data_IF_377425879973
#
_entry.id   IF_377425879973
#
_cell.length_a   1.000
_cell.length_b   1.000
_cell.length_c   1.000
_cell.angle_alpha   90.00
_cell.angle_beta   90.00
_cell.angle_gamma   90.00
#
_symmetry.space_group_name_H-M   'P 1'
#
loop_
_entity.id
_entity.type
_entity.pdbx_description
1 polymer ?
#
# COMPACT_ATOMS: atom_id res chain seq x y z
N UNK A 1 -35.60 6.14 56.80
CA UNK A 1 -36.53 5.47 55.70
C UNK A 1 -35.57 6.69 54.19
N UNK A 2 -35.31 7.57 54.61
CA UNK A 2 -35.09 8.61 52.77
C UNK A 2 -33.49 8.15 52.78
N UNK A 3 -32.28 7.71 53.88
CA UNK A 3 -31.60 7.47 53.33
C UNK A 3 -30.92 5.79 52.59
N UNK A 4 -32.15 4.91 52.73
CA UNK A 4 -32.34 3.40 52.31
C UNK A 4 -32.82 3.87 50.77
N UNK A 5 -33.58 4.72 50.89
CA UNK A 5 -33.75 4.92 49.26
C UNK A 5 -32.86 6.11 48.20
N UNK A 6 -31.75 6.77 48.98
CA UNK A 6 -30.59 7.02 48.09
C UNK A 6 -29.57 5.73 47.68
N UNK A 7 -29.31 5.33 48.62
CA UNK A 7 -28.35 3.98 48.53
C UNK A 7 -29.06 2.91 47.26
N UNK A 8 -30.31 2.86 47.40
CA UNK A 8 -30.50 2.32 45.97
C UNK A 8 -30.62 2.63 44.87
N UNK A 9 -30.86 3.37 44.49
CA UNK A 9 -30.54 5.07 43.24
C UNK A 9 -29.05 5.02 42.98
N UNK A 10 -28.29 5.14 44.07
CA UNK A 10 -26.51 5.16 43.80
C UNK A 10 -26.13 3.49 43.10
N UNK A 11 -27.14 2.29 43.68
CA UNK A 11 -26.86 1.39 42.94
C UNK A 11 -27.10 0.77 41.98
N UNK A 12 -27.73 1.94 41.63
CA UNK A 12 -28.57 1.51 39.74
C UNK A 12 -27.93 2.36 39.21
N UNK A 13 -26.86 3.41 39.29
CA UNK A 13 -26.39 4.37 38.48
C UNK A 13 -25.26 3.36 38.04
N UNK A 14 -24.36 2.78 39.05
CA UNK A 14 -23.41 1.89 39.00
C UNK A 14 -23.28 0.83 38.15
N UNK A 15 -24.77 0.51 37.64
CA UNK A 15 -24.58 -0.62 36.07
C UNK A 15 -23.74 0.44 35.08
N UNK A 16 -22.78 0.82 34.81
CA UNK A 16 -21.50 1.01 33.93
C UNK A 16 -21.82 -0.15 33.26
N UNK A 17 -22.41 -0.63 32.28
CA UNK A 17 -22.19 -1.67 31.31
C UNK A 17 -20.79 -1.35 30.87
N UNK A 18 -20.27 -2.70 30.95
CA UNK A 18 -18.92 -3.19 30.44
C UNK A 18 -19.60 -3.31 29.25
N UNK A 19 -20.07 -2.39 28.55
CA UNK A 19 -19.89 -2.41 26.91
C UNK A 19 -18.15 -3.00 26.77
N UNK A 20 -18.16 -4.34 26.42
CA UNK A 20 -17.30 -4.50 25.76
C UNK A 20 -16.72 -4.05 24.77
N UNK A 21 -15.94 -2.81 24.71
CA UNK A 21 -15.53 -2.26 23.56
C UNK A 21 -14.78 -3.05 22.43
N UNK A 22 -15.94 -4.09 21.64
CA UNK A 22 -15.75 -4.87 20.84
C UNK A 22 -15.55 -4.03 19.39
N UNK A 23 -14.50 -3.48 18.92
CA UNK A 23 -14.26 -2.48 17.72
C UNK A 23 -14.44 -3.39 16.67
N UNK A 24 -15.69 -2.99 16.06
CA UNK A 24 -16.10 -3.35 14.73
C UNK A 24 -14.81 -3.37 13.80
N UNK A 25 -14.71 -4.87 13.50
CA UNK A 25 -13.82 -4.90 12.06
C UNK A 25 -13.72 -3.81 11.11
N UNK A 26 -13.14 -3.25 10.98
CA UNK A 26 -12.51 -2.61 9.56
C UNK A 26 -12.41 -3.20 8.17
N UNK A 27 -11.73 -4.67 8.57
CA UNK A 27 -11.54 -5.11 7.10
C UNK A 27 -10.75 -4.86 6.64
N UNK A 28 -9.75 -3.67 6.85
CA UNK A 28 -9.09 -2.61 5.89
C UNK A 28 -8.22 -3.05 5.23
N UNK A 29 -7.57 -2.94 4.13
CA UNK A 29 -6.29 -3.42 3.37
C UNK A 29 -5.88 -3.58 2.07
N UNK A 30 -4.90 -3.71 1.33
CA UNK A 30 -4.58 -3.67 -0.03
C UNK A 30 -5.11 -4.55 -1.02
N UNK A 31 -5.96 -5.53 -0.25
CA UNK A 31 -6.91 -6.81 -1.11
C UNK A 31 -6.44 -7.97 -1.07
N UNK A 32 -7.54 -9.09 -1.34
CA UNK A 32 -7.53 -10.07 -0.96
C UNK A 32 -6.05 -11.13 -1.05
N UNK A 33 -4.85 -10.87 -1.45
CA UNK A 33 -3.77 -11.75 -1.85
C UNK A 33 -3.09 -11.77 -0.61
N UNK A 34 -1.87 -12.37 -1.02
CA UNK A 34 -0.76 -12.85 0.41
C UNK A 34 -0.40 -11.36 0.78
N UNK A 35 -0.37 -11.26 2.15
CA UNK A 35 0.32 -9.81 2.59
C UNK A 35 1.67 -9.69 1.82
N UNK A 36 2.76 -10.50 1.72
CA UNK A 36 4.07 -10.80 1.08
C UNK A 36 4.27 -9.80 -0.36
N UNK A 37 3.07 -9.77 -1.30
CA UNK A 37 2.88 -9.43 -1.85
C UNK A 37 2.32 -7.67 -2.13
N UNK A 38 2.21 -7.30 -0.82
CA UNK A 38 1.73 -5.55 -0.35
C UNK A 38 3.24 -5.08 0.34
N UNK A 39 4.16 -5.98 0.52
CA UNK A 39 5.37 -5.43 1.10
C UNK A 39 5.40 -6.10 2.99
N UNK A 40 3.89 -5.87 3.31
CA UNK A 40 4.18 -7.01 4.62
C UNK A 40 5.17 -8.18 4.57
N UNK A 41 5.69 -8.32 6.11
CA UNK A 41 6.46 -9.13 6.90
C UNK A 41 6.18 -10.36 7.63
N UNK A 42 6.04 -11.16 7.48
CA UNK A 42 5.59 -12.32 8.22
C UNK A 42 5.65 -11.77 9.82
N UNK A 43 4.62 -11.54 10.60
CA UNK A 43 5.26 -11.47 12.39
C UNK A 43 5.68 -12.26 12.96
N UNK A 44 4.08 -13.82 13.16
CA UNK A 44 4.34 -14.92 13.56
C UNK A 44 3.38 -15.87 12.63
N UNK A 45 3.96 -17.18 12.81
CA UNK A 45 2.97 -18.59 12.59
C UNK A 45 2.32 -18.88 13.51
N UNK A 46 1.54 -19.22 14.06
CA UNK A 46 0.76 -19.79 14.91
C UNK A 46 -0.07 -20.96 14.58
N UNK A 47 0.35 -22.12 15.10
CA UNK A 47 -0.29 -23.26 15.19
C UNK A 47 -1.36 -23.28 15.99
N UNK A 48 -2.47 -24.45 15.69
CA UNK A 48 -3.41 -24.66 16.40
C UNK A 48 -3.04 -25.17 17.75
N UNK A 49 -3.79 -25.11 18.69
CA UNK A 49 -3.78 -25.88 19.77
C UNK A 49 -4.82 -25.82 20.33
N UNK A 50 -5.34 -27.07 20.66
CA UNK A 50 -6.65 -27.45 21.26
C UNK A 50 -6.66 -27.69 22.83
N UNK A 51 -6.97 -26.75 23.41
CA UNK A 51 -7.38 -26.43 24.53
C UNK A 51 -8.79 -27.58 25.30
N UNK A 52 -9.57 -27.75 25.13
CA UNK A 52 -10.71 -29.09 25.24
C UNK A 52 -11.26 -29.27 23.95
N UNK A 53 -12.50 -30.02 24.15
CA UNK A 53 -13.71 -30.63 23.38
C UNK A 53 -14.41 -29.99 22.18
N UNK A 54 -14.10 -28.54 22.50
CA UNK A 54 -14.89 -27.31 22.31
C UNK A 54 -14.29 -26.17 21.62
N UNK A 55 -12.96 -25.92 21.99
CA UNK A 55 -12.12 -24.66 22.06
C UNK A 55 -10.62 -25.04 21.82
N UNK A 56 -10.23 -23.80 21.15
CA UNK A 56 -8.44 -24.15 20.77
C UNK A 56 -8.23 -22.72 20.50
N UNK A 57 -6.93 -22.39 19.98
CA UNK A 57 -6.26 -20.79 20.57
C UNK A 57 -5.27 -21.05 19.51
N UNK A 58 -4.69 -19.85 18.99
CA UNK A 58 -3.49 -20.37 17.93
C UNK A 58 -2.20 -18.97 18.89
N UNK A 59 -1.10 -19.83 19.12
CA UNK A 59 0.25 -19.15 19.92
C UNK A 59 0.93 -19.42 18.57
N UNK A 60 1.44 -17.67 18.72
CA UNK A 60 3.13 -17.66 18.18
C UNK A 60 4.00 -18.61 18.45
N UNK A 61 4.33 -19.22 17.28
CA UNK A 61 5.96 -19.87 17.70
C UNK A 61 7.06 -19.17 17.98
N UNK A 62 7.77 -19.71 18.99
CA UNK A 62 8.77 -19.48 20.05
C UNK A 62 8.53 -18.56 21.37
N UNK A 63 7.23 -17.88 21.49
CA UNK A 63 7.32 -16.82 22.56
C UNK A 63 5.87 -16.98 22.92
N UNK A 64 4.79 -18.06 22.70
CA UNK A 64 3.60 -18.33 23.17
C UNK A 64 2.31 -17.13 23.07
N UNK A 65 2.99 -15.87 22.25
CA UNK A 65 2.02 -14.93 22.52
C UNK A 65 0.38 -15.38 21.69
N UNK A 66 -0.71 -15.49 22.47
CA UNK A 66 -1.86 -15.60 21.67
C UNK A 66 -2.55 -14.68 20.47
N UNK A 67 -2.91 -14.80 19.55
CA UNK A 67 -3.20 -14.39 18.07
C UNK A 67 -4.71 -14.50 18.00
N UNK A 68 -4.91 -15.86 18.33
CA UNK A 68 -6.74 -16.04 17.74
C UNK A 68 -6.86 -17.49 18.85
N UNK A 69 -8.20 -16.97 18.80
CA UNK A 69 -9.45 -18.14 19.45
C UNK A 69 -10.67 -18.54 18.98
N UNK A 70 -10.97 -19.82 19.24
CA UNK A 70 -12.10 -20.15 18.57
C UNK A 70 -12.60 -20.95 19.78
N UNK A 71 -14.34 -20.51 19.69
CA UNK A 71 -15.37 -20.87 20.44
C UNK A 71 -15.23 -19.85 22.01
N UNK A 72 -14.34 -19.24 22.24
CA UNK A 72 -14.05 -18.59 23.43
C UNK A 72 -15.64 -17.32 23.43
N UNK A 73 -15.86 -16.33 22.08
CA UNK A 73 -16.85 -15.40 22.27
C UNK A 73 -17.99 -16.11 21.83
N UNK A 74 -18.09 -17.51 21.10
CA UNK A 74 -19.35 -17.87 20.75
C UNK A 74 -18.89 -19.34 19.86
N UNK A 75 -20.22 -20.31 19.71
CA UNK A 75 -20.02 -21.10 18.54
C UNK A 75 -19.64 -21.14 17.69
N UNK A 76 -18.62 -21.63 16.85
CA UNK A 76 -18.71 -21.48 15.42
C UNK A 76 -17.17 -20.39 15.26
N UNK A 77 -17.12 -19.30 16.39
CA UNK A 77 -16.37 -18.41 15.38
C UNK A 77 -14.90 -18.39 16.26
N UNK A 78 -14.40 -17.81 14.83
CA UNK A 78 -12.56 -17.66 15.02
C UNK A 78 -12.64 -16.28 15.54
N UNK A 79 -11.90 -16.17 16.47
CA UNK A 79 -11.53 -14.73 16.86
C UNK A 79 -10.23 -14.09 16.47
N UNK A 80 -9.75 -13.27 15.95
CA UNK A 80 -7.88 -12.75 15.78
C UNK A 80 -8.40 -11.46 16.90
N UNK A 81 -7.67 -11.52 18.17
CA UNK A 81 -7.38 -10.76 18.98
C UNK A 81 -6.36 -9.52 18.36
N UNK A 82 -6.96 -8.20 19.36
CA UNK A 82 -6.23 -7.11 18.68
C UNK A 82 -4.19 -6.57 18.86
N UNK A 83 -4.11 -6.47 17.57
CA UNK A 83 -2.52 -5.86 17.56
C UNK A 83 -2.60 -5.40 19.13
N UNK A 84 -2.77 -3.83 19.40
CA UNK A 84 -2.56 -2.96 19.92
C UNK A 84 -3.20 -2.69 20.97
N UNK A 85 -4.46 -3.06 21.72
CA UNK A 85 -5.41 -2.70 22.29
C UNK A 85 -5.06 -3.69 23.47
N UNK A 86 -5.47 -3.38 24.52
CA UNK A 86 -5.23 -3.80 26.21
C UNK A 86 -5.10 -5.09 26.32
N UNK A 87 -3.58 -5.13 26.25
CA UNK A 87 -3.07 -6.91 25.97
C UNK A 87 -2.75 -7.11 24.57
N UNK A 88 -2.48 -6.83 23.68
CA UNK A 88 -2.77 -6.71 22.41
C UNK A 88 -1.56 -7.75 21.86
N UNK A 89 -1.32 -8.50 21.14
CA UNK A 89 0.15 -9.07 20.66
C UNK A 89 1.34 -8.38 20.28
N UNK A 90 1.22 -7.41 19.97
CA UNK A 90 1.93 -6.39 19.16
C UNK A 90 2.70 -5.47 20.24
N UNK A 91 4.51 -5.87 20.61
CA UNK A 91 5.12 -4.73 21.47
C UNK A 91 5.32 -3.27 20.56
N UNK A 92 5.19 -3.24 19.35
CA UNK A 92 5.00 -1.84 18.66
C UNK A 92 3.94 -1.41 18.23
N UNK A 93 3.35 -0.52 18.29
CA UNK A 93 1.87 -0.34 17.36
C UNK A 93 2.17 0.91 16.64
N UNK A 94 3.12 1.10 16.33
CA UNK A 94 3.22 1.78 14.93
C UNK A 94 2.82 1.73 13.95
N UNK A 95 2.54 0.63 13.43
CA UNK A 95 1.94 -0.50 12.20
C UNK A 95 0.64 -0.13 12.49
N UNK A 96 -0.29 0.61 11.50
CA UNK A 96 -1.54 0.65 11.31
C UNK A 96 -2.28 -0.43 10.79
N UNK A 97 -1.73 -1.23 10.14
CA UNK A 97 -2.56 -2.31 9.33
C UNK A 97 -1.63 -3.83 9.71
N UNK A 98 -2.40 -4.84 9.99
CA UNK A 98 -2.10 -6.33 9.99
C UNK A 98 -2.63 -6.95 9.10
N UNK A 99 -2.12 -7.65 8.77
CA UNK A 99 -2.35 -8.84 7.81
C UNK A 99 -2.83 -10.24 8.37
N UNK A 100 -3.99 -11.13 8.36
CA UNK A 100 -4.31 -12.39 8.57
C UNK A 100 -4.60 -13.52 7.43
N UNK A 101 -4.05 -14.05 7.70
CA UNK A 101 -4.11 -15.42 7.07
C UNK A 101 -4.49 -17.01 7.68
N UNK A 102 -5.28 -17.54 7.45
CA UNK A 102 -5.13 -19.09 7.51
C UNK A 102 -4.65 -20.09 7.03
N UNK A 103 -4.15 -21.03 7.36
CA UNK A 103 -3.78 -22.03 6.85
C UNK A 103 -4.97 -22.91 5.77
N UNK A 104 -4.94 -23.74 4.96
CA UNK A 104 -6.26 -24.65 4.90
C UNK A 104 -5.62 -26.05 5.31
N UNK A 105 -6.83 -26.39 5.83
CA UNK A 105 -6.89 -27.44 6.79
C UNK A 105 -6.32 -29.21 6.05
N UNK A 106 -5.52 -29.93 6.77
CA UNK A 106 -5.25 -30.57 6.27
C UNK A 106 -4.22 -31.15 5.54
N UNK A 107 -3.73 -29.95 4.81
CA UNK A 107 -2.53 -29.97 4.28
C UNK A 107 -0.88 -30.54 4.48
N UNK A 108 -0.98 -30.56 5.84
CA UNK A 108 0.33 -30.95 6.67
C UNK A 108 1.67 -30.33 6.23
N UNK A 109 1.88 -29.53 5.88
CA UNK A 109 2.85 -28.77 5.36
C UNK A 109 3.30 -27.41 5.76
N UNK A 110 4.10 -27.30 6.80
CA UNK A 110 4.88 -25.96 7.31
C UNK A 110 4.97 -24.59 6.55
N UNK A 111 5.03 -24.79 5.17
CA UNK A 111 5.04 -24.33 4.24
C UNK A 111 3.40 -23.59 3.83
N UNK A 112 3.52 -22.41 3.80
CA UNK A 112 2.20 -21.75 3.62
C UNK A 112 1.69 -22.20 2.40
N UNK A 113 0.93 -23.03 2.00
CA UNK A 113 0.03 -23.31 0.83
C UNK A 113 -1.48 -22.49 1.47
N UNK A 114 -1.12 -20.92 0.88
CA UNK A 114 -1.95 -19.91 2.15
C UNK A 114 -3.32 -20.19 1.24
N UNK A 115 -4.39 -20.50 2.35
CA UNK A 115 -5.46 -20.67 1.29
C UNK A 115 -5.83 -19.18 0.67
N UNK A 116 -7.06 -19.10 -0.17
CA UNK A 116 -6.31 -18.08 -0.53
C UNK A 116 -7.21 -16.62 -0.46
N UNK A 117 -7.62 -16.42 0.91
CA UNK A 117 -7.85 -15.34 1.31
C UNK A 117 -7.57 -15.13 2.55
N UNK A 118 -6.66 -14.26 2.86
CA UNK A 118 -5.99 -13.02 3.42
C UNK A 118 -7.65 -12.15 3.78
N UNK A 119 -7.17 -11.64 5.52
CA UNK A 119 -7.73 -9.84 5.57
C UNK A 119 -6.62 -9.51 6.47
N UNK A 120 -7.26 -8.04 6.44
CA UNK A 120 -6.38 -7.02 7.07
C UNK A 120 -7.45 -6.40 8.48
N UNK A 121 -7.09 -6.19 9.38
CA UNK A 121 -7.33 -5.32 10.36
C UNK A 121 -6.33 -4.53 10.68
N UNK A 122 -7.24 -3.20 11.33
CA UNK A 122 -6.39 -2.44 11.98
C UNK A 122 -5.75 -2.31 13.61
N UNK A 123 -5.03 -1.74 14.03
CA UNK A 123 -4.12 -1.91 14.94
C UNK A 123 -4.97 -1.97 15.85
N UNK A 124 -6.00 -1.34 16.17
CA UNK A 124 -7.35 -1.53 17.42
C UNK A 124 -8.88 -2.35 17.20
N UNK A 125 -8.42 -2.78 15.99
CA UNK A 125 -9.81 -4.01 15.49
C UNK A 125 -9.21 -5.00 16.83
N UNK A 126 -10.14 -5.83 17.02
CA UNK A 126 -10.53 -7.17 17.46
C UNK A 126 -11.31 -7.84 16.63
N UNK A 127 -11.04 -9.29 15.61
CA UNK A 127 -11.76 -9.53 14.37
C UNK A 127 -12.13 -10.89 14.52
N UNK A 128 -13.17 -10.80 14.17
CA UNK A 128 -14.09 -12.64 13.93
C UNK A 128 -13.98 -12.84 12.26
N UNK A 129 -13.31 -13.83 12.25
CA UNK A 129 -13.06 -14.52 10.95
C UNK A 129 -14.51 -14.48 10.35
N UNK A 130 -14.41 -14.28 9.03
CA UNK A 130 -15.97 -14.11 8.54
C UNK A 130 -16.86 -15.30 8.24
N UNK A 131 -16.09 -16.82 8.18
CA UNK A 131 -16.72 -17.84 7.55
C UNK A 131 -16.41 -18.43 9.43
N UNK A 132 -17.89 -19.35 9.92
CA UNK A 132 -17.50 -20.26 10.89
C UNK A 132 -17.36 -21.57 10.32
N UNK A 133 -16.34 -22.03 11.67
CA UNK A 133 -15.81 -22.92 12.14
C UNK A 133 -16.12 -24.69 12.88
N UNK A 134 -15.89 -25.20 12.63
CA UNK A 134 -16.06 -26.77 13.76
C UNK A 134 -14.89 -27.31 13.88
N UNK A 135 -14.41 -27.38 15.51
CA UNK A 135 -13.34 -28.20 15.62
C UNK A 135 -12.18 -28.85 14.45
N UNK A 136 -13.38 -29.64 13.81
CA UNK A 136 -12.53 -30.59 12.64
C UNK A 136 -12.56 -29.84 11.20
N UNK A 137 -12.65 -28.45 11.34
CA UNK A 137 -13.27 -27.96 10.20
C UNK A 137 -11.78 -26.46 10.41
N UNK A 138 -11.50 -26.30 11.81
CA UNK A 138 -10.60 -25.22 11.80
C UNK A 138 -9.42 -25.45 11.66
N UNK A 139 -8.53 -24.32 10.51
CA UNK A 139 -7.48 -24.07 10.13
C UNK A 139 -6.28 -24.96 10.93
N UNK A 140 -5.16 -25.44 10.40
CA UNK A 140 -4.16 -26.07 11.21
C UNK A 140 -3.17 -25.08 11.88
N UNK A 141 -2.69 -23.73 11.39
CA UNK A 141 -2.20 -23.10 11.69
C UNK A 141 -2.96 -21.29 11.17
N UNK A 142 -2.67 -20.26 11.64
CA UNK A 142 -2.95 -19.04 11.43
C UNK A 142 -1.42 -18.21 11.09
N UNK A 143 -1.23 -16.85 9.93
CA UNK A 143 -0.37 -16.47 9.99
C UNK A 143 -0.88 -15.32 9.97
N UNK A 144 0.18 -14.16 10.71
CA UNK A 144 0.26 -12.81 11.23
C UNK A 144 0.93 -12.21 10.71
N UNK A 145 0.67 -11.15 10.16
CA UNK A 145 2.07 -10.34 9.33
C UNK A 145 1.97 -8.56 9.64
N UNK A 146 3.19 -8.25 9.77
CA UNK A 146 3.00 -6.57 10.14
C UNK A 146 3.44 -5.73 8.98
N UNK A 147 2.82 -4.80 8.83
CA UNK A 147 3.02 -4.03 7.37
C UNK A 147 4.34 -3.62 7.40
N UNK A 148 4.96 -4.11 6.71
CA UNK A 148 6.31 -3.81 7.01
C UNK A 148 6.86 -2.85 5.41
N UNK A 149 6.24 -1.81 5.93
CA UNK A 149 7.05 -0.69 6.55
C UNK A 149 8.26 -0.17 6.79
N UNK A 150 9.58 -0.57 6.58
CA UNK A 150 10.64 -1.27 6.17
C UNK A 150 10.58 0.36 5.47
N UNK A 151 11.12 0.79 6.65
CA UNK A 151 11.12 2.40 5.76
C UNK A 151 11.89 2.77 4.21
N UNK A 152 10.51 2.91 3.32
CA UNK A 152 10.85 3.29 2.22
C UNK A 152 11.68 4.28 1.90
N UNK A 153 11.77 5.68 2.92
CA UNK A 153 12.56 6.39 3.51
C UNK A 153 14.15 5.61 3.31
N UNK A 154 14.50 4.70 3.84
CA UNK A 154 15.48 4.27 4.06
C UNK A 154 16.64 3.57 2.73
N UNK A 155 15.35 2.89 1.77
CA UNK A 155 16.04 2.52 0.31
C UNK A 155 15.79 3.37 -0.76
N UNK A 156 15.08 5.03 -0.54
CA UNK A 156 14.85 5.63 -1.30
C UNK A 156 16.15 6.38 -1.35
N UNK A 157 16.49 6.66 0.08
CA UNK A 157 17.88 7.03 0.51
C UNK A 157 19.00 6.93 0.16
N UNK A 158 18.91 5.02 0.32
CA UNK A 158 20.25 4.45 -0.19
C UNK A 158 20.52 4.91 -1.61
N UNK A 159 18.89 4.23 -2.71
CA UNK A 159 19.13 4.72 -3.64
C UNK A 159 19.73 6.02 -4.90
N UNK A 160 19.16 7.10 -3.38
CA UNK A 160 19.41 8.14 -3.77
C UNK A 160 21.13 8.65 -3.43
N UNK A 161 21.51 8.40 -2.30
CA UNK A 161 23.04 7.92 -1.80
C UNK A 161 23.77 7.26 -3.02
N UNK A 162 23.12 6.13 -3.37
CA UNK A 162 24.13 5.64 -4.74
C UNK A 162 24.19 6.41 -5.97
N UNK A 163 22.74 7.16 -6.60
CA UNK A 163 22.96 7.59 -7.19
C UNK A 163 24.01 9.30 -7.31
N UNK A 164 23.91 9.47 -5.55
CA UNK A 164 25.11 10.76 -5.65
C UNK A 164 26.28 10.41 -5.66
N UNK A 165 26.33 9.26 -5.46
CA UNK A 165 28.21 8.71 -5.35
C UNK A 165 28.42 8.42 -6.81
N UNK A 166 27.66 8.17 -7.81
CA UNK A 166 27.48 7.79 -9.09
C UNK A 166 27.65 9.23 -9.76
N UNK A 167 26.69 10.07 -9.36
CA UNK A 167 26.95 11.39 -10.32
C UNK A 167 28.14 12.02 -9.67
N UNK A 168 28.35 12.15 -8.18
CA UNK A 168 29.63 12.63 -7.77
C UNK A 168 30.77 12.06 -8.61
N UNK A 169 31.32 10.89 -8.60
CA UNK A 169 32.16 10.03 -9.65
C UNK A 169 31.81 10.28 -11.31
N UNK A 170 30.82 10.78 -11.27
CA UNK A 170 30.63 11.45 -13.09
C UNK A 170 31.49 12.55 -13.46
N UNK A 171 30.82 13.38 -12.41
CA UNK A 171 31.21 14.82 -12.15
C UNK A 171 33.03 15.03 -11.82
N UNK A 172 33.37 13.92 -11.53
CA UNK A 172 34.89 13.99 -11.28
C UNK A 172 35.67 13.12 -13.13
N UNK A 173 34.78 13.84 -13.79
CA UNK A 173 35.69 13.48 -14.71
C UNK A 173 37.22 13.92 -14.89
N UNK A 174 38.00 13.29 -13.88
CA UNK A 174 39.63 13.90 -13.79
C UNK A 174 40.04 14.56 -15.18
N UNK A 175 40.05 15.27 -15.60
CA UNK A 175 41.11 15.73 -16.27
C UNK A 175 42.61 14.95 -16.06
N UNK A 176 42.38 13.92 -16.83
CA UNK A 176 42.93 12.60 -16.50
C UNK A 176 44.67 13.34 -17.54
N UNK A 177 45.75 13.94 -16.85
CA UNK A 177 47.09 14.57 -17.77
C UNK A 177 47.02 12.75 -18.03
N UNK A 178 47.31 13.13 -19.38
CA UNK A 178 48.39 12.07 -20.01
C UNK A 178 49.70 11.91 -19.92
N UNK A 179 50.43 11.94 -19.10
CA UNK A 179 51.90 12.03 -19.33
C UNK A 179 51.98 11.36 -20.37
N UNK A 180 52.82 12.24 -21.10
CA UNK A 180 53.34 11.44 -22.66
C UNK A 180 54.13 10.68 -21.96
N UNK A 181 54.63 10.05 -22.88
CA UNK A 181 55.69 8.68 -22.26
C UNK A 181 57.06 9.21 -22.63
N UNK A 182 58.35 9.07 -22.28
CA UNK A 182 59.89 9.54 -22.89
C UNK A 182 59.44 9.99 -24.19
N UNK A 183 59.50 10.86 -24.65
CA UNK A 183 59.21 11.61 -26.18
C UNK A 183 58.85 12.66 -25.80
N UNK A 184 59.05 13.73 -27.12
CA UNK A 184 58.17 15.25 -26.99
C UNK A 184 56.60 15.16 -27.80
N UNK A 185 56.20 16.21 -27.08
CA UNK A 185 54.82 16.14 -28.15
C UNK A 185 54.51 16.27 -29.52
N UNK A 186 56.18 17.22 -29.72
CA UNK A 186 56.28 16.85 -31.66
C UNK A 186 56.34 15.45 -32.02
N UNK A 187 57.03 14.77 -31.60
CA UNK A 187 57.26 12.91 -31.73
C UNK A 187 55.42 12.60 -31.91
N UNK A 188 54.75 12.83 -31.08
CA UNK A 188 53.65 12.46 -31.58
C UNK A 188 52.51 13.48 -32.13
N UNK A 189 53.25 14.16 -33.36
CA UNK A 189 52.09 15.33 -33.83
C UNK A 189 52.13 16.24 -33.63
N UNK A 190 51.67 16.48 -32.22
CA UNK A 190 51.14 17.75 -32.07
C UNK A 190 51.86 19.05 -31.98
N UNK A 191 51.36 20.20 -32.91
CA UNK A 191 52.01 21.41 -33.45
C UNK A 191 52.14 22.22 -31.94
N UNK A 192 53.53 22.84 -31.59
CA UNK A 192 53.92 23.75 -30.49
C UNK A 192 52.87 24.83 -30.96
N UNK A 193 52.26 25.11 -29.91
CA UNK A 193 51.23 26.77 -30.27
C UNK A 193 51.76 28.07 -29.66
N UNK A 194 52.45 27.74 -28.41
CA UNK A 194 53.42 29.13 -28.23
C UNK A 194 54.30 28.85 -26.96
N UNK A 195 55.23 30.06 -26.98
CA UNK A 195 56.22 29.75 -25.70
C UNK A 195 55.61 30.92 -25.09
N UNK A 196 55.05 30.61 -23.41
CA UNK A 196 54.94 31.42 -22.41
C UNK A 196 55.71 31.32 -21.68
N UNK A 197 56.80 32.68 -20.92
CA UNK A 197 57.58 32.81 -19.74
C UNK A 197 56.86 32.71 -18.76
N UNK A 198 56.79 31.73 -17.41
CA UNK A 198 56.62 31.82 -16.48
C UNK A 198 56.44 32.87 -15.59
N UNK A 199 55.51 33.85 -15.34
CA UNK A 199 55.17 34.99 -13.94
C UNK A 199 55.16 34.25 -12.59
N UNK A 200 55.24 34.59 -11.66
CA UNK A 200 55.17 34.19 -10.64
C UNK A 200 54.82 36.12 -9.76
N UNK A 201 53.71 36.25 -9.78
CA UNK A 201 53.41 37.55 -9.09
C UNK A 201 54.07 37.72 -7.96
N UNK A 202 54.71 38.59 -7.32
CA UNK A 202 55.68 38.56 -6.06
C UNK A 202 54.72 38.53 -4.42
N UNK A 203 53.29 38.66 -4.87
CA UNK A 203 52.33 38.53 -3.79
C UNK A 203 51.89 37.13 -3.71
N UNK A 204 51.84 36.21 -4.42
CA UNK A 204 51.06 34.82 -4.46
C UNK A 204 51.82 34.22 -5.34
N UNK A 205 52.75 33.28 -4.31
CA UNK A 205 54.18 32.67 -4.73
C UNK A 205 53.58 31.06 -5.20
N UNK A 206 52.11 30.90 -4.81
CA UNK A 206 51.62 29.51 -5.25
C UNK A 206 51.09 29.31 -6.64
N UNK A 207 50.46 30.49 -7.28
CA UNK A 207 50.14 30.46 -8.79
C UNK A 207 51.00 30.84 -9.62
N UNK A 208 51.29 30.13 -10.77
CA UNK A 208 52.11 30.94 -11.72
C UNK A 208 50.82 31.20 -12.54
N UNK A 209 51.50 32.23 -13.35
CA UNK A 209 50.77 32.27 -14.70
C UNK A 209 51.57 32.27 -15.69
N UNK A 210 51.13 32.10 -16.59
CA UNK A 210 51.96 31.77 -18.50
C UNK A 210 50.95 32.71 -19.11
N UNK A 211 51.55 33.45 -20.20
CA UNK A 211 50.97 34.28 -20.94
C UNK A 211 51.61 34.18 -22.29
N UNK A 212 50.49 33.61 -23.05
CA UNK A 212 51.61 33.73 -24.60
C UNK A 212 51.22 34.91 -25.31
N UNK A 213 52.50 35.15 -25.75
CA UNK A 213 52.65 37.02 -26.59
C UNK A 213 52.24 36.68 -27.59
N UNK A 214 51.24 37.44 -28.41
CA UNK A 214 50.55 37.75 -29.55
C UNK A 214 49.19 37.01 -29.54
N UNK A 215 48.63 36.40 -28.80
CA UNK A 215 47.01 36.17 -28.35
C UNK A 215 46.12 36.44 -27.55
N UNK A 216 45.25 37.28 -28.01
CA UNK A 216 44.23 37.63 -26.72
C UNK A 216 43.33 36.47 -26.09
N UNK A 217 44.00 35.65 -26.55
CA UNK A 217 42.60 34.14 -25.24
C UNK A 217 43.53 34.06 -24.15
N UNK A 218 42.24 34.38 -22.83
CA UNK A 218 43.00 33.86 -21.46
C UNK A 218 43.28 32.77 -21.55
N UNK A 219 44.14 32.05 -20.62
CA UNK A 219 44.47 30.85 -20.16
C UNK A 219 43.22 30.81 -19.23
N UNK A 220 42.69 29.36 -19.27
CA UNK A 220 41.45 28.72 -18.02
C UNK A 220 41.23 29.21 -16.85
N UNK A 221 40.78 29.99 -16.31
CA UNK A 221 40.42 30.12 -14.90
C UNK A 221 39.65 29.55 -14.57
N UNK A 222 40.22 28.84 -13.40
CA UNK A 222 39.16 27.86 -12.67
C UNK A 222 38.68 28.64 -11.48
N UNK A 223 37.96 30.05 -11.07
CA UNK A 223 37.22 30.15 -10.51
C UNK A 223 35.74 29.98 -10.93
N UNK A 224 35.49 29.67 -12.09
CA UNK A 224 34.15 29.50 -12.75
C UNK A 224 33.42 28.65 -12.09
N UNK A 225 34.01 27.15 -11.63
CA UNK A 225 33.65 25.93 -11.28
C UNK A 225 32.55 26.17 -9.87
N UNK A 226 32.81 27.12 -9.29
CA UNK A 226 32.29 27.40 -7.48
C UNK A 226 31.14 27.95 -8.11
N UNK A 227 30.66 29.09 -9.19
CA UNK A 227 29.28 29.10 -9.02
C UNK A 227 28.27 28.58 -9.84
N UNK A 228 29.01 27.50 -11.17
CA UNK A 228 27.79 26.93 -11.47
C UNK A 228 27.28 25.59 -10.46
N UNK A 229 27.98 24.89 -9.59
CA UNK A 229 27.26 24.46 -8.70
C UNK A 229 26.21 24.45 -7.42
N UNK A 230 26.30 25.93 -6.95
CA UNK A 230 24.97 27.06 -6.52
C UNK A 230 24.19 26.82 -6.87
N UNK A 231 23.69 26.98 -8.36
CA UNK A 231 22.77 27.38 -9.36
C UNK A 231 21.77 25.74 -9.60
N UNK A 232 22.99 24.88 -9.87
CA UNK A 232 22.22 23.54 -10.24
C UNK A 232 20.72 23.41 -9.48
N UNK A 233 21.73 23.13 -7.83
CA UNK A 233 20.98 22.85 -6.42
C UNK A 233 19.58 23.72 -6.57
N UNK A 234 19.61 24.95 -6.32
CA UNK A 234 18.57 25.24 -6.32
C UNK A 234 17.45 25.14 -7.46
N UNK A 235 17.76 24.61 -8.76
CA UNK A 235 16.91 24.42 -10.06
C UNK A 235 16.84 23.47 -9.63
N UNK A 236 17.71 22.53 -9.10
CA UNK A 236 16.70 20.65 -8.40
C UNK A 236 15.71 20.80 -7.64
N UNK A 237 16.08 21.79 -6.55
CA UNK A 237 14.78 21.65 -5.22
C UNK A 237 13.74 22.14 -5.89
N UNK A 238 13.77 23.30 -7.07
CA UNK A 238 12.67 23.51 -7.19
C UNK A 238 12.00 22.85 -8.37
N UNK A 239 12.73 22.12 -9.05
CA UNK A 239 12.29 20.90 -10.08
C UNK A 239 11.38 19.54 -9.22
N UNK A 240 11.72 19.59 -8.33
CA UNK A 240 10.95 18.65 -6.94
C UNK A 240 10.28 18.84 -6.79
N UNK A 241 9.89 20.14 -6.14
CA UNK A 241 9.25 21.11 -5.74
C UNK A 241 7.73 21.28 -6.46
N UNK A 242 8.00 21.49 -8.15
CA UNK A 242 7.43 21.20 -9.33
C UNK A 242 6.72 20.95 -9.79
N UNK A 243 6.95 19.49 -9.36
CA UNK A 243 6.75 18.29 -10.00
C UNK A 243 6.13 17.49 -9.67
N UNK A 244 5.42 17.77 -8.24
CA UNK A 244 4.23 17.05 -7.29
C UNK A 244 3.03 18.32 -7.10
N UNK A 245 2.12 18.37 -7.51
CA UNK A 245 1.01 18.23 -7.33
C UNK A 245 0.39 16.52 -8.07
N UNK A 246 0.38 16.08 -6.64
CA UNK A 246 0.10 14.75 -7.29
C UNK A 246 -1.05 15.15 -6.62
N UNK A 247 -1.92 14.89 -7.83
CA UNK A 247 -3.23 14.27 -8.06
C UNK A 247 -3.21 13.36 -7.40
N UNK A 248 -3.53 13.73 -5.81
CA UNK A 248 -3.92 12.52 -4.76
C UNK A 248 -5.54 11.81 -5.61
N UNK A 249 -5.73 11.03 -6.68
CA UNK A 249 -6.39 10.01 -7.17
C UNK A 249 -6.45 9.58 -5.66
N UNK A 250 -7.12 9.67 -4.71
CA UNK A 250 -8.03 8.79 -3.49
C UNK A 250 -8.31 8.00 -4.52
N UNK A 251 -7.49 6.85 -4.14
CA UNK A 251 -7.63 5.39 -4.34
C UNK A 251 -8.03 4.68 -2.75
N UNK A 252 -9.32 4.67 -2.45
CA UNK A 252 -10.23 4.93 -0.93
C UNK A 252 -9.89 3.17 -1.23
N UNK A 253 -8.55 2.61 -0.69
CA UNK A 253 -8.48 0.94 -0.61
C UNK A 253 -9.96 0.30 -0.01
N UNK A 254 -10.63 -0.26 -1.12
CA UNK A 254 -11.90 -0.84 -1.58
C UNK A 254 -11.97 -1.83 -0.18
N UNK A 255 -12.97 -2.15 0.68
CA UNK A 255 -13.20 -3.61 1.87
C UNK A 255 -14.74 -4.09 0.85
N UNK A 256 -14.69 -5.25 0.25
CA UNK A 256 -15.81 -5.43 0.18
C UNK A 256 -16.52 -6.38 1.14
N UNK A 257 -17.97 -6.58 1.53
CA UNK A 257 -18.68 -7.13 2.43
C UNK A 257 -19.08 -8.06 1.77
N UNK A 258 -19.28 -9.40 2.15
CA UNK A 258 -19.36 -10.70 1.40
C UNK A 258 -21.19 -10.16 2.05
N UNK A 259 -21.63 -10.19 0.51
CA UNK A 259 -23.51 -10.71 0.87
C UNK A 259 -23.71 -11.45 -0.11
N UNK A 260 -24.03 -12.88 0.85
CA UNK A 260 -24.44 -13.81 0.45
C UNK A 260 -25.96 -13.90 -0.42
N UNK A 261 -26.07 -13.62 -1.78
CA UNK A 261 -27.43 -14.08 -2.87
C UNK A 261 -27.93 -12.48 -3.37
N UNK A 262 -29.56 -12.30 -3.24
CA UNK A 262 -29.60 -11.16 -3.82
C UNK A 262 -30.15 -9.84 -3.01
N UNK A 263 -29.10 -8.68 -3.22
CA UNK A 263 -29.00 -7.53 -2.35
C UNK A 263 -30.55 -7.18 -1.84
N UNK A 264 -31.86 -7.86 -2.85
CA UNK A 264 -32.82 -7.12 -2.06
C UNK A 264 -33.35 -7.58 -1.02
N UNK A 265 -32.77 -8.65 -0.66
CA UNK A 265 -32.88 -9.42 0.83
C UNK A 265 -32.47 -8.89 1.64
N UNK A 266 -31.73 -7.89 1.82
CA UNK A 266 -30.83 -6.80 2.59
C UNK A 266 -31.37 -5.38 2.41
N UNK A 267 -32.75 -5.18 2.14
CA UNK A 267 -33.08 -3.74 1.87
C UNK A 267 -32.70 -3.12 1.03
N UNK A 268 -31.87 -3.88 -0.07
CA UNK A 268 -31.36 -2.56 -1.01
C UNK A 268 -32.25 -2.75 -1.96
N UNK A 269 -32.13 -1.11 -2.53
CA UNK A 269 -33.30 -0.58 -4.06
C UNK A 269 -31.93 -0.99 -4.98
N UNK A 270 -32.83 -1.48 -6.42
CA UNK A 270 -31.91 -1.58 -7.46
C UNK A 270 -31.85 -0.19 -7.88
N UNK A 271 -30.52 0.03 -8.26
CA UNK A 271 -29.96 1.53 -8.82
C UNK A 271 -30.23 1.33 -10.20
N UNK A 272 -29.44 0.37 -11.03
CA UNK A 272 -29.49 0.18 -12.24
C UNK A 272 -28.84 -1.11 -12.69
N UNK A 273 -29.57 -1.70 -14.38
CA UNK A 273 -28.41 -2.43 -14.58
C UNK A 273 -27.27 -1.63 -15.70
N UNK A 274 -26.39 -2.48 -15.82
CA UNK A 274 -25.43 -1.82 -16.49
C UNK A 274 -25.01 -2.59 -17.76
N UNK A 275 -25.47 -3.00 -19.11
CA UNK A 275 -24.44 -4.50 -19.59
C UNK A 275 -22.87 -3.39 -20.36
N UNK A 276 -22.48 -4.43 -20.39
CA UNK A 276 -20.46 -3.88 -20.87
C UNK A 276 -20.95 -3.35 -22.93
N UNK A 277 -20.43 -2.57 -22.21
CA UNK A 277 -20.17 -1.74 -23.86
C UNK A 277 -18.31 -2.23 -23.95
N UNK A 278 -18.20 -3.49 -25.14
CA UNK A 278 -16.86 -3.82 -25.51
C UNK A 278 -16.27 -2.53 -26.19
N UNK A 279 -15.27 -1.68 -26.24
CA UNK A 279 -14.52 -1.02 -26.70
C UNK A 279 -13.35 -1.25 -27.34
N UNK A 280 -12.40 -1.95 -28.14
CA UNK A 280 -11.18 -2.18 -28.46
C UNK A 280 -11.13 -3.90 -27.95
N UNK A 281 -10.50 -4.78 -28.50
CA UNK A 281 -10.28 -6.37 -28.47
C UNK A 281 -10.70 -6.75 -26.93
N UNK A 282 -10.42 -5.72 -25.87
CA UNK A 282 -10.13 -6.62 -24.79
C UNK A 282 -10.60 -5.25 -23.55
N UNK A 283 -10.98 -4.05 -23.90
CA UNK A 283 -11.53 -3.17 -23.02
C UNK A 283 -13.06 -3.43 -23.18
N UNK A 284 -14.06 -3.11 -21.86
CA UNK A 284 -14.96 -3.02 -21.68
C UNK A 284 -15.35 -1.91 -21.02
N UNK A 285 -16.74 -1.22 -21.04
CA UNK A 285 -17.53 -0.09 -20.07
C UNK A 285 -18.90 -0.61 -19.66
N UNK A 286 -19.19 -0.69 -18.01
CA UNK A 286 -20.66 -1.18 -17.89
C UNK A 286 -20.82 0.34 -17.60
N UNK A 287 -22.23 0.60 -18.01
CA UNK A 287 -22.92 1.88 -18.64
C UNK A 287 -24.21 1.64 -17.94
N UNK A 288 -24.61 2.25 -16.79
CA UNK A 288 -26.53 2.47 -16.32
C UNK A 288 -27.77 2.76 -17.57
N UNK A 289 -28.36 1.65 -17.82
CA UNK A 289 -29.53 1.93 -19.19
C UNK A 289 -30.10 2.93 -19.11
N UNK A 290 -30.52 3.76 -17.88
CA UNK A 290 -31.59 4.79 -17.50
C UNK A 290 -30.49 5.74 -17.28
N UNK A 291 -29.39 5.98 -16.59
CA UNK A 291 -28.37 7.53 -16.24
C UNK A 291 -27.61 7.35 -17.88
N UNK A 292 -26.71 6.60 -18.50
CA UNK A 292 -25.65 6.94 -18.91
C UNK A 292 -24.60 6.92 -18.18
N UNK A 293 -24.62 6.71 -16.41
CA UNK A 293 -23.46 6.52 -15.80
C UNK A 293 -22.91 5.33 -15.83
N UNK A 294 -21.46 5.69 -16.36
CA UNK A 294 -20.03 4.70 -15.54
C UNK A 294 -20.32 4.12 -14.10
N UNK A 295 -20.41 2.69 -14.52
CA UNK A 295 -20.13 2.12 -12.88
C UNK A 295 -19.22 1.36 -12.45
N UNK A 296 -18.71 0.49 -13.74
CA UNK A 296 -17.67 -0.22 -13.96
C UNK A 296 -17.02 -0.07 -15.31
N UNK A 297 -15.74 -0.24 -15.29
CA UNK A 297 -14.76 -0.70 -16.34
C UNK A 297 -14.16 -2.06 -16.44
N UNK A 298 -13.95 -2.68 -17.31
CA UNK A 298 -12.92 -3.87 -17.76
C UNK A 298 -11.68 -3.62 -18.59
N UNK A 299 -10.33 -4.05 -18.17
CA UNK A 299 -9.31 -3.89 -18.56
C UNK A 299 -8.58 -2.83 -18.78
N UNK A 300 -8.95 -1.67 -17.82
CA UNK A 300 -8.18 -0.30 -17.62
C UNK A 300 -7.17 -0.20 -16.32
N UNK A 301 -7.38 -0.78 -15.56
CA UNK A 301 -6.24 -0.58 -14.66
C UNK A 301 -5.46 -1.87 -14.98
N UNK A 302 -5.61 -2.94 -15.41
CA UNK A 302 -4.74 -4.04 -15.99
C UNK A 302 -5.15 -5.13 -16.69
N UNK A 303 -4.77 -5.79 -17.38
CA UNK A 303 -5.30 -7.19 -17.58
C UNK A 303 -6.14 -8.18 -16.96
N UNK A 304 -7.35 -7.92 -17.46
CA UNK A 304 -8.23 -8.93 -16.61
C UNK A 304 -9.31 -8.12 -15.58
N UNK A 305 -9.03 -7.30 -15.52
CA UNK A 305 -9.25 -6.24 -14.20
C UNK A 305 -10.69 -6.03 -14.29
N UNK A 306 -11.67 -5.88 -13.33
CA UNK A 306 -12.79 -5.63 -13.25
C UNK A 306 -13.14 -4.34 -12.03
N UNK A 307 -13.04 -3.14 -12.44
CA UNK A 307 -13.02 -2.15 -11.78
C UNK A 307 -14.43 -1.37 -11.33
N UNK A 308 -15.17 -1.23 -10.56
CA UNK A 308 -16.38 -0.64 -9.99
C UNK A 308 -16.05 0.69 -9.43
N UNK A 309 -15.84 1.73 -10.05
CA UNK A 309 -15.83 3.27 -9.64
C UNK A 309 -16.84 3.45 -8.50
N UNK A 310 -15.93 4.83 -7.81
CA UNK A 310 -16.89 5.13 -6.81
C UNK A 310 -18.08 5.52 -6.66
N UNK A 311 -18.97 4.92 -5.86
CA UNK A 311 -20.20 6.18 -6.19
C UNK A 311 -20.77 7.08 -5.84
N UNK A 312 -19.79 7.99 -4.72
CA UNK A 312 -19.66 9.34 -3.86
C UNK A 312 -18.61 9.60 -4.39
N UNK A 313 -17.76 10.10 -5.33
CA UNK A 313 -16.48 11.21 -5.30
C UNK A 313 -16.67 12.34 -6.04
N UNK A 314 -15.89 13.11 -6.25
CA UNK A 314 -16.37 14.44 -7.78
C UNK A 314 -16.23 13.45 -8.74
N UNK A 315 -16.39 12.63 -9.08
CA UNK A 315 -17.00 11.63 -10.07
C UNK A 315 -17.61 10.68 -10.30
N UNK A 316 -17.84 10.52 -9.33
CA UNK A 316 -18.87 9.08 -8.50
C UNK A 316 -20.10 9.40 -9.45
N UNK A 317 -21.03 7.69 -9.46
CA UNK A 317 -21.68 7.31 -10.61
C UNK A 317 -23.27 7.60 -9.96
N UNK A 318 -23.15 7.73 -8.20
CA UNK A 318 -24.76 8.01 -7.72
C UNK A 318 -24.95 9.45 -7.86
N UNK A 319 -26.13 10.33 -8.42
CA UNK A 319 -26.60 11.51 -8.25
C UNK A 319 -27.00 11.66 -6.44
N UNK A 320 -27.44 10.67 -5.94
CA UNK A 320 -27.78 10.51 -4.14
C UNK A 320 -26.41 10.07 -3.67
N UNK A 321 -25.84 11.07 -2.59
CA UNK A 321 -24.66 10.41 -1.77
C UNK A 321 -25.16 10.38 -0.18
N UNK A 322 -26.75 10.47 -0.13
CA UNK A 322 -27.41 10.29 1.10
C UNK A 322 -27.15 8.22 1.41
N UNK A 323 -27.08 7.57 0.48
CA UNK A 323 -26.94 6.49 0.24
C UNK A 323 -25.44 5.94 0.79
N UNK A 324 -25.39 5.24 2.16
CA UNK A 324 -24.43 4.93 2.91
C UNK A 324 -23.60 3.58 1.84
N UNK A 325 -24.21 2.69 1.70
CA UNK A 325 -23.79 1.30 1.40
C UNK A 325 -24.67 0.82 0.06
N UNK A 326 -23.59 0.35 -1.05
CA UNK A 326 -23.91 0.23 -2.29
C UNK A 326 -23.47 -1.47 -2.62
N UNK A 327 -24.60 -2.04 -3.11
CA UNK A 327 -24.63 -3.60 -3.66
C UNK A 327 -24.24 -3.95 -4.91
N UNK A 328 -23.03 -4.67 -5.57
CA UNK A 328 -22.84 -5.07 -7.40
C UNK A 328 -22.80 -6.39 -7.39
N UNK A 329 -23.44 -6.58 -8.19
CA UNK A 329 -23.34 -8.24 -8.24
C UNK A 329 -23.08 -8.47 -9.88
N UNK A 330 -22.43 -9.19 -10.52
CA UNK A 330 -22.20 -9.61 -11.24
C UNK A 330 -23.13 -10.96 -12.07
N UNK A 331 -23.71 -11.55 -11.10
CA UNK A 331 -24.52 -12.11 -11.33
C UNK A 331 -25.66 -12.27 -10.10
N UNK A 332 -26.57 -13.43 -9.86
CA UNK A 332 -27.69 -13.26 -9.18
C UNK A 332 -27.06 -13.66 -7.76
N UNK A 333 -25.87 -14.58 -8.44
CA UNK A 333 -25.27 -15.56 -6.79
C UNK A 333 -24.09 -14.45 -6.47
N UNK A 334 -23.53 -13.69 -7.21
CA UNK A 334 -22.12 -13.14 -6.68
C UNK A 334 -22.45 -11.55 -6.58
N UNK A 335 -22.93 -11.29 -5.71
CA UNK A 335 -22.90 -9.79 -4.97
C UNK A 335 -21.84 -9.85 -3.87
N UNK A 336 -21.15 -8.12 -3.91
CA UNK A 336 -20.72 -7.43 -2.83
C UNK A 336 -21.04 -6.14 -2.75
N UNK A 337 -20.90 -5.71 -1.39
CA UNK A 337 -21.07 -4.29 -0.37
C UNK A 337 -20.27 -4.00 -0.52
N UNK A 338 -19.97 -2.00 -0.90
CA UNK A 338 -18.59 -1.68 -0.99
C UNK A 338 -19.00 -0.29 0.07
N UNK A 339 -18.59 0.58 0.52
CA UNK A 339 -19.06 2.13 1.44
C UNK A 339 -19.19 2.66 -0.10
N UNK A 340 -19.90 3.87 0.24
CA UNK A 340 -20.19 4.89 -0.80
C UNK A 340 -19.01 5.57 -1.63
N UNK A 341 -17.39 5.75 -0.98
CA UNK A 341 -16.66 6.10 -0.80
C UNK A 341 -15.82 5.14 -1.34
N UNK A 342 -15.92 3.70 -1.67
CA UNK A 342 -15.26 2.94 -1.83
C UNK A 342 -14.37 3.24 -3.08
N UNK A 343 -13.37 2.37 -4.28
CA UNK A 343 -13.33 2.39 -5.67
C UNK A 343 -12.69 0.73 -5.48
N UNK A 344 -13.48 -0.09 -6.27
CA UNK A 344 -12.80 -1.14 -5.98
C UNK A 344 -12.81 -2.31 -7.36
N UNK A 345 -11.78 -2.92 -7.20
CA UNK A 345 -11.77 -4.27 -7.64
C UNK A 345 -11.74 -5.68 -7.72
N UNK A 346 -12.84 -6.11 -8.27
CA UNK A 346 -13.45 -7.34 -8.67
C UNK A 346 -12.31 -8.69 -8.02
N UNK A 347 -12.48 -9.47 -7.09
CA UNK A 347 -11.37 -10.41 -6.73
C UNK A 347 -10.78 -11.21 -8.10
N UNK A 348 -11.75 -11.82 -8.57
CA UNK A 348 -11.76 -12.97 -9.64
C UNK A 348 -11.43 -12.12 -10.94
N UNK A 349 -10.06 -12.23 -11.37
CA UNK A 349 -9.51 -11.67 -13.01
C UNK A 349 -10.48 -12.36 -14.08
N UNK A 350 -10.93 -11.61 -15.28
CA UNK A 350 -11.50 -12.32 -16.28
C UNK A 350 -11.17 -11.99 -17.97
N UNK A 351 -10.95 -12.49 -18.53
CA UNK A 351 -10.54 -12.56 -19.93
C UNK A 351 -11.82 -11.76 -20.20
N UNK A 352 -12.11 -11.30 -21.96
CA UNK A 352 -13.42 -10.41 -22.52
C UNK A 352 -14.05 -11.71 -22.51
N UNK A 353 -14.30 -12.81 -23.21
CA UNK A 353 -14.88 -14.19 -23.23
C UNK A 353 -15.79 -14.31 -21.93
N UNK A 354 -15.07 -14.03 -20.52
CA UNK A 354 -15.74 -14.76 -19.49
C UNK A 354 -16.24 -13.25 -18.89
N UNK A 355 -16.01 -12.23 -19.07
CA UNK A 355 -16.57 -10.76 -18.55
C UNK A 355 -17.62 -10.94 -18.41
N UNK A 356 -18.53 -10.42 -16.88
CA UNK A 356 -19.78 -10.36 -17.25
C UNK A 356 -20.40 -9.95 -18.38
N UNK A 357 -21.44 -10.06 -18.49
CA UNK A 357 -22.14 -9.22 -19.75
C UNK A 357 -23.06 -8.41 -19.25
N UNK A 358 -23.62 -7.71 -17.79
CA UNK A 358 -23.96 -6.69 -16.86
C UNK A 358 -23.53 -6.81 -15.89
N UNK A 359 -23.60 -5.71 -15.34
CA UNK A 359 -23.05 -5.85 -13.60
C UNK A 359 -24.42 -5.03 -12.82
N UNK A 360 -25.00 -5.65 -11.89
CA UNK A 360 -26.16 -4.83 -11.36
C UNK A 360 -25.93 -4.39 -10.35
N UNK A 361 -26.16 -3.08 -10.06
CA UNK A 361 -25.90 -1.78 -8.98
C UNK A 361 -27.22 -2.01 -7.96
N UNK A 362 -27.25 -1.40 -6.64
CA UNK A 362 -27.91 -1.66 -5.41
C UNK A 362 -27.73 -0.21 -4.67
N UNK A 363 -28.26 0.48 -3.97
CA UNK A 363 -28.25 0.92 -2.55
C UNK A 363 -29.03 0.95 -1.60
N UNK A 364 -28.15 1.04 -0.32
CA UNK A 364 -29.46 1.41 0.94
C UNK A 364 -29.47 2.55 1.49
#
# INVERSE_FOLDING_TARGET
>A
MLYLALISILALVSLDAALADHQTCSWRGPGPRNPTKYGFVLFCSAPKHIVDDQHAQYLCEGNNIKVADFNFLGPGLLEFGTPCNNQGYAENCKDSTWGLCIAAHGTGTAEPQIAPRCFYMARYDDCQWPQQFNLSTLPDAVFIYLNGSMNRLTTVTLLALFAFAALARAEHAVCSWLAFGSGSPKSHGFTKFCTAPKSIPPADQVHATYHCEGTLTKVADFSYLRSVFACSFALFLALIAGIFPVADADHYTCSWIWAPGNPTTYNFSKFCDAPITVFRETKGIYWCNNTKLQVADFDYLGPGILEFGTACSRKGYSPDCSKAYWAVCISDTDCRVMNKKDDCEWPVKFNISTAPKSVSVYSV
#
